data_IF_907868869795
#
_entry.id   IF_907868869795
#
_cell.length_a   1.000
_cell.length_b   1.000
_cell.length_c   1.000
_cell.angle_alpha   90.00
_cell.angle_beta   90.00
_cell.angle_gamma   90.00
#
_symmetry.space_group_name_H-M   'P 1'
#
loop_
_entity.id
_entity.type
_entity.pdbx_description
1 polymer ?
#
# COMPACT_ATOMS: atom_id res chain seq x y z
N UNK A 1 -6.30 33.22 20.25
CA UNK A 1 -6.47 31.90 20.36
C UNK A 1 -6.38 31.06 21.46
N UNK A 2 -6.99 32.10 22.55
CA UNK A 2 -6.50 31.43 23.95
C UNK A 2 -8.24 31.07 24.10
N UNK A 3 -8.41 29.48 24.55
CA UNK A 3 -9.65 28.95 25.26
C UNK A 3 -10.53 27.72 25.11
N UNK A 4 -9.45 26.90 23.89
CA UNK A 4 -10.08 25.83 23.47
C UNK A 4 -9.00 24.80 24.51
N UNK A 5 -9.99 23.96 24.78
CA UNK A 5 -9.27 22.20 25.59
C UNK A 5 -8.14 21.97 24.59
N UNK A 6 -7.16 21.65 25.19
CA UNK A 6 -5.95 21.14 24.78
C UNK A 6 -5.97 19.56 24.99
N UNK A 7 -5.56 18.70 24.14
CA UNK A 7 -5.73 16.95 24.29
C UNK A 7 -4.27 16.56 23.90
N UNK A 8 -3.36 16.51 25.01
CA UNK A 8 -2.20 15.89 24.50
C UNK A 8 -2.13 14.47 24.43
N UNK A 9 -1.74 14.16 23.43
CA UNK A 9 -1.57 12.85 23.24
C UNK A 9 -0.18 12.06 22.68
N UNK A 10 0.03 11.68 23.69
CA UNK A 10 1.28 10.89 24.41
C UNK A 10 1.80 9.54 24.04
N UNK A 11 2.65 9.21 22.84
CA UNK A 11 3.14 8.03 22.55
C UNK A 11 3.87 7.22 23.86
N UNK A 12 3.50 5.81 24.45
CA UNK A 12 4.41 5.35 25.60
C UNK A 12 5.20 4.27 24.58
N UNK A 13 5.58 4.63 23.26
CA UNK A 13 6.72 3.41 22.79
C UNK A 13 6.19 2.36 22.97
N UNK A 14 7.34 1.32 22.90
CA UNK A 14 6.73 -0.56 23.12
C UNK A 14 6.48 -0.60 24.14
N UNK A 15 6.43 0.40 25.37
CA UNK A 15 6.95 0.05 27.08
C UNK A 15 7.40 0.73 27.86
N UNK A 16 8.32 1.61 27.10
CA UNK A 16 9.42 2.25 27.68
C UNK A 16 8.74 2.73 28.74
N UNK A 17 9.46 3.39 29.94
CA UNK A 17 9.04 4.65 30.86
C UNK A 17 8.62 5.75 30.26
N UNK A 18 7.69 6.65 30.87
CA UNK A 18 7.63 8.20 30.54
C UNK A 18 8.58 8.74 30.86
N UNK A 19 9.36 9.79 29.52
CA UNK A 19 9.99 11.12 30.34
C UNK A 19 9.58 11.53 31.22
N UNK A 20 10.22 12.34 31.87
CA UNK A 20 9.41 14.11 33.16
C UNK A 20 8.26 14.86 32.23
N UNK A 21 8.44 15.23 30.92
CA UNK A 21 7.57 16.26 30.53
C UNK A 21 6.32 15.18 30.51
N UNK A 22 6.43 13.97 29.42
CA UNK A 22 4.92 13.21 29.99
C UNK A 22 4.66 12.90 31.02
N UNK A 23 5.67 12.75 32.12
CA UNK A 23 4.99 12.41 33.61
C UNK A 23 4.37 13.70 34.13
N UNK A 24 4.91 14.90 33.73
CA UNK A 24 4.88 15.96 33.96
C UNK A 24 3.11 16.04 33.71
N UNK A 25 2.68 16.07 32.38
CA UNK A 25 1.69 16.24 31.41
C UNK A 25 0.65 15.38 32.43
N UNK A 26 1.00 13.50 32.28
CA UNK A 26 -0.03 12.98 33.11
C UNK A 26 -0.42 13.71 34.55
N UNK A 27 0.85 13.58 35.20
CA UNK A 27 0.49 14.79 37.05
C UNK A 27 -0.35 15.76 36.73
N UNK A 28 -0.24 16.47 35.75
CA UNK A 28 -1.59 17.86 35.65
C UNK A 28 -2.87 17.26 35.46
N UNK A 29 -2.98 16.02 34.59
CA UNK A 29 -4.57 15.58 33.94
C UNK A 29 -5.78 15.57 35.07
N UNK A 30 -6.13 16.46 34.21
CA UNK A 30 -8.19 16.26 34.93
C UNK A 30 -9.11 15.22 34.20
N UNK A 31 -8.09 14.40 33.09
CA UNK A 31 -8.85 12.95 32.66
C UNK A 31 -7.50 12.30 31.79
N UNK A 32 -7.50 11.18 31.91
CA UNK A 32 -6.67 9.93 31.42
C UNK A 32 -6.86 8.97 30.71
N UNK A 33 -6.79 8.64 29.03
CA UNK A 33 -7.32 7.99 28.67
C UNK A 33 -6.30 7.30 28.33
N UNK A 34 -6.50 5.84 28.12
CA UNK A 34 -5.61 4.60 27.95
C UNK A 34 -5.61 3.09 27.88
N UNK A 35 -5.27 2.28 26.99
CA UNK A 35 -4.97 1.38 27.63
C UNK A 35 -4.94 0.75 28.66
N UNK A 36 -5.54 -0.87 29.31
CA UNK A 36 -5.39 -0.77 30.95
C UNK A 36 -3.67 -0.96 31.48
N UNK A 37 -2.93 -1.43 30.50
CA UNK A 37 -1.73 -1.49 30.39
C UNK A 37 -0.60 -0.17 30.42
N UNK A 38 -0.86 0.82 30.02
CA UNK A 38 -0.98 2.49 29.62
C UNK A 38 -0.81 2.64 31.20
N UNK A 39 -2.61 3.06 31.53
CA UNK A 39 -2.56 3.77 32.86
C UNK A 39 -2.14 3.04 34.04
N UNK A 40 -2.04 1.84 34.07
CA UNK A 40 -1.41 1.09 34.93
C UNK A 40 0.74 1.72 35.59
N UNK A 41 0.86 2.03 34.41
CA UNK A 41 2.65 2.19 33.97
C UNK A 41 2.31 3.79 34.57
N UNK A 42 1.43 4.70 34.42
CA UNK A 42 1.61 5.90 34.38
C UNK A 42 1.35 6.27 35.55
N UNK A 43 2.00 7.48 35.99
CA UNK A 43 1.43 8.00 37.43
C UNK A 43 0.39 8.83 37.28
N UNK A 44 -1.18 8.26 36.89
CA UNK A 44 -2.28 9.07 37.18
C UNK A 44 -2.91 9.67 38.20
N UNK A 45 -2.89 11.10 38.62
CA UNK A 45 -3.10 11.37 39.85
C UNK A 45 -4.69 11.11 40.36
N UNK A 46 -5.14 10.60 41.55
CA UNK A 46 -6.60 10.01 42.17
C UNK A 46 -7.22 11.34 42.17
N UNK A 47 -6.84 12.24 41.77
CA UNK A 47 -8.28 13.27 41.29
C UNK A 47 -8.28 13.07 39.79
N UNK A 48 -7.62 12.59 38.84
CA UNK A 48 -8.16 12.56 37.66
C UNK A 48 -8.90 12.01 37.14
N UNK A 49 -9.63 12.00 35.84
CA UNK A 49 -10.91 11.00 35.37
C UNK A 49 -10.06 9.69 34.89
N UNK A 50 -10.07 8.37 34.71
CA UNK A 50 -9.66 7.63 33.91
C UNK A 50 -10.99 6.49 33.11
N UNK A 51 -10.17 6.80 31.71
CA UNK A 51 -10.98 5.77 31.18
C UNK A 51 -10.35 4.82 30.23
N UNK A 52 -10.36 3.69 30.61
CA UNK A 52 -9.59 2.35 29.82
C UNK A 52 -10.14 2.31 28.37
N UNK A 53 -9.10 2.39 27.12
CA UNK A 53 -10.07 2.40 25.79
C UNK A 53 -9.99 0.68 25.76
N UNK A 54 -11.74 0.83 25.31
CA UNK A 54 -12.03 -0.21 24.87
C UNK A 54 -12.88 0.16 23.87
N UNK A 55 -14.22 0.32 23.39
CA UNK A 55 -14.54 0.62 21.99
C UNK A 55 -14.21 1.80 21.78
N UNK A 56 -14.18 2.79 20.47
CA UNK A 56 -13.66 4.50 21.06
C UNK A 56 -14.66 5.18 21.11
N UNK A 57 -16.08 4.89 20.23
CA UNK A 57 -16.91 6.23 20.72
C UNK A 57 -17.27 6.66 22.25
N UNK A 58 -17.41 5.77 23.67
CA UNK A 58 -17.18 6.13 24.74
C UNK A 58 -16.05 6.91 25.33
N UNK A 59 -14.59 6.56 24.79
CA UNK A 59 -13.43 7.59 24.87
C UNK A 59 -13.78 8.79 24.48
N UNK A 60 -14.06 8.47 23.33
CA UNK A 60 -14.20 10.40 22.38
C UNK A 60 -15.42 10.72 23.20
N UNK A 61 -16.66 10.47 23.55
CA UNK A 61 -17.74 10.96 23.86
C UNK A 61 -17.62 11.49 25.31
N UNK A 62 -16.09 11.00 26.51
CA UNK A 62 -15.76 10.70 27.42
C UNK A 62 -15.13 12.06 27.54
N UNK A 63 -13.83 12.21 26.56
CA UNK A 63 -13.16 13.50 26.04
C UNK A 63 -14.15 14.64 25.73
N UNK A 64 -15.02 14.53 24.78
CA UNK A 64 -15.84 15.39 24.53
C UNK A 64 -16.56 16.28 25.66
N UNK A 65 -17.12 15.34 26.78
CA UNK A 65 -17.76 16.00 27.88
C UNK A 65 -16.77 16.30 28.50
N UNK A 66 -15.63 15.88 28.56
CA UNK A 66 -14.54 17.27 29.47
C UNK A 66 -13.78 18.04 29.55
N UNK A 67 -14.19 17.93 27.77
CA UNK A 67 -13.88 19.15 27.26
C UNK A 67 -14.62 20.72 27.75
N UNK A 68 -15.97 20.45 27.61
CA UNK A 68 -16.93 21.11 27.60
C UNK A 68 -16.68 21.94 29.18
N UNK A 69 -15.61 21.34 30.13
CA UNK A 69 -15.72 21.78 31.29
C UNK A 69 -15.16 23.45 31.15
N UNK A 70 -14.40 23.29 29.98
CA UNK A 70 -13.34 24.36 30.19
C UNK A 70 -12.49 24.18 30.98
N UNK A 71 -11.17 25.55 31.20
CA UNK A 71 -10.26 25.42 32.33
C UNK A 71 -10.19 24.70 33.76
N UNK A 72 -11.59 25.01 34.04
CA UNK A 72 -12.22 24.14 35.29
C UNK A 72 -11.72 22.73 35.42
N UNK A 73 -11.98 21.90 34.15
CA UNK A 73 -12.00 20.44 34.35
C UNK A 73 -10.74 19.92 34.19
N UNK A 74 -9.76 21.00 33.70
CA UNK A 74 -8.25 20.34 33.35
C UNK A 74 -7.77 19.54 32.24
N UNK A 75 -6.53 19.59 32.19
CA UNK A 75 -6.47 18.91 30.86
C UNK A 75 -6.68 17.41 30.71
N UNK A 76 -6.57 17.18 29.01
CA UNK A 76 -7.13 15.82 28.87
C UNK A 76 -5.66 15.60 28.31
N UNK A 77 -5.46 13.70 28.97
CA UNK A 77 -4.19 13.11 28.31
C UNK A 77 -4.39 11.72 27.59
N UNK A 78 -4.28 11.68 26.32
CA UNK A 78 -4.06 10.39 25.99
C UNK A 78 -3.25 9.60 25.80
N UNK A 79 -3.14 8.28 25.95
CA UNK A 79 -1.93 7.48 26.19
C UNK A 79 -2.28 6.19 25.21
N UNK A 80 -1.30 6.64 24.40
CA UNK A 80 -1.12 5.60 23.11
C UNK A 80 0.12 4.73 22.86
N UNK A 81 -0.05 3.28 22.25
CA UNK A 81 0.68 2.20 22.19
C UNK A 81 1.73 2.95 20.79
N UNK A 82 3.24 2.77 21.02
CA UNK A 82 4.15 3.31 19.57
C UNK A 82 4.08 4.49 19.65
N UNK A 83 3.74 5.15 18.47
CA UNK A 83 3.80 6.43 17.96
C UNK A 83 2.41 6.78 17.75
N UNK A 84 1.86 7.08 18.14
CA UNK A 84 0.37 8.05 18.07
C UNK A 84 -0.27 8.39 16.64
N UNK A 85 0.43 8.68 16.02
CA UNK A 85 0.46 9.40 14.44
C UNK A 85 0.87 8.39 13.69
N UNK A 86 1.13 7.17 13.86
CA UNK A 86 1.39 5.90 13.36
C UNK A 86 0.59 4.51 13.62
N UNK A 87 -0.55 4.66 12.82
CA UNK A 87 -1.45 3.96 12.85
C UNK A 87 -2.65 3.95 14.03
N UNK A 88 -1.97 4.63 15.33
CA UNK A 88 -2.78 4.86 16.18
C UNK A 88 -4.11 5.88 16.18
N UNK A 89 -4.21 6.97 17.04
CA UNK A 89 -5.28 7.36 17.72
C UNK A 89 -5.31 8.88 17.09
N UNK A 90 -4.48 9.04 16.74
CA UNK A 90 -4.77 10.99 16.10
C UNK A 90 -5.42 11.06 14.91
N UNK A 91 -5.24 10.17 14.59
CA UNK A 91 -6.61 10.03 12.94
C UNK A 91 -7.91 10.26 13.48
N UNK A 92 -7.98 9.71 14.66
CA UNK A 92 -9.53 9.93 14.88
C UNK A 92 -9.49 11.04 15.78
N UNK A 93 -8.96 11.61 16.30
CA UNK A 93 -8.83 12.69 17.39
C UNK A 93 -8.82 13.60 16.78
N UNK A 94 -8.08 14.02 15.58
CA UNK A 94 -8.50 15.32 14.48
C UNK A 94 -9.29 15.26 14.09
N UNK A 95 -10.09 14.08 13.33
CA UNK A 95 -11.46 14.13 12.45
C UNK A 95 -12.27 14.64 13.85
N UNK A 96 -12.51 13.99 14.90
CA UNK A 96 -13.44 14.27 16.31
C UNK A 96 -13.31 15.88 16.37
N UNK A 97 -12.19 16.11 16.75
CA UNK A 97 -12.06 17.27 17.72
C UNK A 97 -10.71 18.32 17.18
N UNK A 98 -10.21 18.24 15.37
CA UNK A 98 -9.72 18.87 14.89
C UNK A 98 -8.16 18.80 15.47
N UNK A 99 -6.92 19.52 14.57
CA UNK A 99 -5.60 18.85 14.27
C UNK A 99 -5.25 19.84 15.24
N UNK A 100 -5.53 21.17 15.54
CA UNK A 100 -4.88 22.27 16.37
C UNK A 100 -5.66 22.04 17.84
N UNK A 101 -6.32 21.18 18.13
CA UNK A 101 -6.56 21.05 19.59
C UNK A 101 -5.37 20.39 20.19
N UNK A 102 -4.58 19.53 19.15
CA UNK A 102 -3.88 17.94 19.87
C UNK A 102 -2.30 18.44 20.07
N UNK A 103 -1.58 18.29 21.09
CA UNK A 103 -0.36 18.31 21.28
C UNK A 103 -0.09 17.18 21.25
N UNK A 104 0.31 16.54 20.19
CA UNK A 104 1.16 14.83 19.42
C UNK A 104 2.42 15.05 20.06
N UNK A 105 2.40 14.32 21.17
CA UNK A 105 4.14 13.86 21.30
C UNK A 105 4.22 12.23 20.90
N UNK A 106 5.16 12.06 19.85
CA UNK A 106 5.69 11.00 19.70
C UNK A 106 6.35 10.00 20.67
N UNK A 107 6.20 8.65 20.22
CA UNK A 107 6.68 7.44 21.21
C UNK A 107 7.41 6.91 19.98
N UNK A 108 8.27 5.92 20.13
CA UNK A 108 9.32 5.37 19.44
C UNK A 108 8.40 4.23 18.96
N UNK A 109 7.99 4.04 17.97
CA UNK A 109 7.01 2.91 17.12
C UNK A 109 7.36 1.60 17.04
N UNK A 110 6.99 0.35 17.47
CA UNK A 110 7.31 -1.17 16.99
C UNK A 110 7.75 -1.22 16.18
N UNK A 111 7.27 -0.31 15.12
CA UNK A 111 8.11 -0.56 13.47
C UNK A 111 9.75 -0.43 13.39
N UNK A 112 9.93 0.41 14.29
CA UNK A 112 11.16 1.56 14.46
C UNK A 112 11.96 0.64 15.09
N UNK A 113 11.88 0.59 16.66
CA UNK A 113 12.00 -0.33 17.17
C UNK A 113 12.82 -1.97 16.98
N UNK A 114 11.18 -2.49 16.00
CA UNK A 114 11.63 -4.10 14.87
C UNK A 114 12.68 -3.73 14.14
N UNK A 115 12.79 -3.00 13.20
CA UNK A 115 14.06 -2.52 12.46
C UNK A 115 15.80 -2.38 13.21
N UNK A 116 15.42 -1.61 14.51
CA UNK A 116 16.78 -1.27 14.99
C UNK A 116 17.09 -2.59 16.24
N UNK A 117 15.83 -3.66 16.15
CA UNK A 117 16.38 -4.84 16.74
C UNK A 117 17.02 -5.71 15.82
N UNK A 118 16.39 -6.49 14.59
CA UNK A 118 16.67 -6.28 13.39
C UNK A 118 18.21 -5.93 12.79
N UNK A 119 18.91 -4.83 13.36
CA UNK A 119 19.81 -4.51 12.76
C UNK A 119 19.83 -3.92 11.35
N UNK A 120 18.72 -3.85 10.75
CA UNK A 120 18.70 -3.02 9.42
C UNK A 120 18.05 -1.85 9.24
N UNK A 121 18.13 -1.05 8.40
CA UNK A 121 17.87 0.00 7.65
C UNK A 121 16.05 -0.32 7.35
N UNK A 122 15.93 0.88 7.17
CA UNK A 122 13.90 0.73 6.78
C UNK A 122 13.60 1.77 5.61
N UNK A 123 14.19 2.43 5.39
CA UNK A 123 13.47 3.77 4.36
C UNK A 123 13.43 3.22 3.29
N UNK A 124 14.15 2.10 2.64
CA UNK A 124 13.15 1.48 1.36
C UNK A 124 12.52 -0.30 1.80
N UNK A 125 11.66 0.15 3.16
CA UNK A 125 10.80 -0.65 3.89
C UNK A 125 9.10 -0.59 3.39
N UNK A 126 8.22 -1.62 2.93
CA UNK A 126 7.25 -1.25 2.91
C UNK A 126 6.36 -1.43 4.51
N UNK A 127 5.61 -0.64 4.89
CA UNK A 127 4.83 -0.76 6.20
C UNK A 127 3.05 -1.27 5.99
N UNK A 128 2.83 -2.14 6.36
CA UNK A 128 1.31 -2.59 6.44
C UNK A 128 1.01 -3.20 7.78
N UNK A 129 -0.42 -2.45 7.94
CA UNK A 129 -1.08 -3.17 9.27
C UNK A 129 -2.27 -4.25 9.14
N UNK A 130 -1.88 -5.00 8.99
CA UNK A 130 -3.05 -6.20 9.36
C UNK A 130 -3.30 -6.25 10.73
N UNK A 131 -3.67 -5.16 11.60
CA UNK A 131 -4.02 -5.31 13.06
C UNK A 131 -5.34 -4.44 12.99
N UNK A 132 -6.65 -5.43 12.93
CA UNK A 132 -8.01 -5.04 12.77
C UNK A 132 -8.12 -4.60 11.22
N UNK A 133 -7.07 -5.49 10.43
CA UNK A 133 -7.59 -5.17 8.57
C UNK A 133 -7.41 -6.78 8.48
N UNK A 134 -8.27 -6.83 6.55
CA UNK A 134 -7.53 -8.04 6.39
C UNK A 134 -6.38 -8.33 6.05
N UNK A 135 -5.86 -9.69 6.43
CA UNK A 135 -4.76 -10.39 6.56
C UNK A 135 -4.05 -10.55 4.28
N UNK A 136 -5.32 -10.56 4.09
CA UNK A 136 -4.87 -10.78 2.36
C UNK A 136 -3.98 -9.43 2.06
N UNK A 137 -4.19 -8.37 2.77
CA UNK A 137 -3.19 -7.09 2.16
C UNK A 137 -1.99 -6.72 2.82
N UNK A 138 -1.85 -7.52 3.80
CA UNK A 138 -0.34 -7.83 4.27
C UNK A 138 0.56 -8.71 3.81
N UNK A 139 -0.09 -9.92 3.31
CA UNK A 139 -0.02 -11.19 2.52
C UNK A 139 0.46 -10.83 0.94
N UNK A 140 -0.05 -9.68 0.15
CA UNK A 140 0.16 -9.52 -0.83
C UNK A 140 1.07 -8.87 -0.51
N UNK A 141 1.48 -7.58 -0.07
CA UNK A 141 2.48 -6.91 0.06
C UNK A 141 3.75 -6.95 0.12
N UNK A 142 3.70 -8.52 1.27
CA UNK A 142 4.97 -9.27 1.76
C UNK A 142 5.20 -10.42 0.38
N UNK A 143 4.23 -10.39 -0.39
CA UNK A 143 4.52 -11.66 -2.03
C UNK A 143 4.96 -10.27 -3.21
N UNK A 144 4.90 -8.88 -2.87
CA UNK A 144 5.69 -8.04 -3.72
C UNK A 144 6.23 -6.97 -3.44
N UNK A 145 6.85 -7.00 -2.17
CA UNK A 145 8.67 -6.79 -1.73
C UNK A 145 8.84 -7.02 -1.21
N UNK A 146 10.68 -7.22 -1.05
CA UNK A 146 11.07 -7.80 -0.46
C UNK A 146 11.45 -7.59 1.18
N UNK A 147 10.83 -5.88 1.09
CA UNK A 147 11.24 -5.66 2.74
C UNK A 147 10.07 -5.42 3.29
N UNK A 148 9.37 -6.11 4.04
CA UNK A 148 7.67 -5.26 4.64
C UNK A 148 8.16 -5.69 6.17
N UNK A 149 7.29 -4.58 7.05
CA UNK A 149 7.46 -4.74 8.36
C UNK A 149 5.78 -4.57 8.29
N UNK A 150 5.04 -6.13 8.70
CA UNK A 150 3.86 -6.51 8.91
C UNK A 150 3.19 -5.55 10.89
N UNK A 151 2.61 -4.94 11.18
CA UNK A 151 2.06 -4.86 12.15
C UNK A 151 0.87 -5.77 12.38
N UNK A 152 1.02 -6.55 13.55
CA UNK A 152 0.01 -7.75 13.73
C UNK A 152 -1.30 -7.85 14.52
N UNK A 153 -2.18 -8.68 14.30
CA UNK A 153 -2.94 -8.47 15.42
C UNK A 153 -3.88 -10.13 15.62
N UNK A 154 -4.88 -10.00 16.53
CA UNK A 154 -5.93 -11.39 16.68
C UNK A 154 -6.16 -12.01 15.53
N UNK A 155 -5.91 -13.21 15.09
CA UNK A 155 -6.20 -13.82 13.61
C UNK A 155 -5.43 -13.46 12.37
N UNK A 156 -4.44 -12.42 12.21
CA UNK A 156 -3.06 -12.10 11.56
C UNK A 156 -1.70 -11.86 12.01
N UNK A 157 -1.54 -13.06 13.09
CA UNK A 157 0.07 -12.88 13.46
C UNK A 157 1.02 -13.83 12.43
N UNK A 158 2.04 -14.18 13.33
CA UNK A 158 3.27 -14.88 12.79
C UNK A 158 2.69 -16.12 11.97
N UNK A 159 1.49 -16.36 12.57
CA UNK A 159 1.26 -18.51 12.03
C UNK A 159 0.12 -18.31 10.74
N UNK A 160 -0.65 -17.14 10.73
CA UNK A 160 -1.53 -17.05 9.57
C UNK A 160 -1.05 -16.55 8.43
N UNK A 161 0.42 -15.83 8.39
CA UNK A 161 0.92 -15.19 7.87
C UNK A 161 1.82 -16.35 7.11
N UNK A 162 2.74 -16.93 7.95
CA UNK A 162 3.55 -17.99 7.34
C UNK A 162 2.53 -19.26 6.35
N UNK A 163 1.63 -19.33 7.32
CA UNK A 163 0.76 -20.48 6.17
C UNK A 163 0.49 -19.55 5.05
N UNK A 164 -0.24 -18.35 4.38
CA UNK A 164 -0.35 -17.62 3.47
C UNK A 164 0.86 -17.30 2.95
N UNK A 165 1.92 -17.28 3.08
CA UNK A 165 3.44 -17.38 2.22
C UNK A 165 3.73 -18.58 2.70
N UNK A 166 3.81 -19.67 2.77
CA UNK A 166 4.13 -20.87 2.23
C UNK A 166 3.98 -21.40 1.39
N UNK A 167 2.86 -21.22 0.90
CA UNK A 167 2.37 -21.67 -0.63
C UNK A 167 2.87 -20.66 -1.60
N UNK A 168 4.64 -21.26 -2.00
CA UNK A 168 4.91 -20.42 -2.80
C UNK A 168 6.59 -20.26 -2.33
N UNK A 169 6.63 -20.83 -1.72
CA UNK A 169 8.52 -20.36 -0.95
C UNK A 169 9.56 -21.37 -1.73
N UNK A 170 8.83 -22.65 -2.15
CA UNK A 170 9.88 -23.68 -2.43
C UNK A 170 10.82 -23.36 -3.76
N UNK A 171 11.22 -22.40 -3.73
CA UNK A 171 12.22 -22.15 -4.90
C UNK A 171 13.66 -21.33 -4.19
N UNK A 172 14.70 -21.24 -5.03
CA UNK A 172 16.10 -20.91 -3.96
C UNK A 172 15.43 -19.13 -3.59
N UNK A 173 16.32 -18.62 -2.52
CA UNK A 173 15.29 -17.49 -2.29
C UNK A 173 14.02 -17.12 -1.53
N UNK A 174 13.78 -18.14 -0.57
CA UNK A 174 12.26 -18.14 -0.05
C UNK A 174 12.06 -16.97 1.28
N UNK A 175 11.63 -16.64 1.60
CA UNK A 175 10.69 -15.11 1.88
C UNK A 175 11.84 -15.70 3.78
N UNK A 176 12.03 -15.31 4.92
CA UNK A 176 12.52 -15.21 6.11
C UNK A 176 11.73 -14.03 7.05
N UNK A 177 11.06 -14.61 7.81
CA UNK A 177 9.76 -13.89 8.84
C UNK A 177 11.14 -14.18 10.28
N UNK A 178 11.18 -12.42 10.27
CA UNK A 178 11.88 -12.00 11.90
C UNK A 178 10.32 -11.44 12.57
N UNK A 179 9.98 -12.43 13.64
CA UNK A 179 9.22 -12.11 14.46
C UNK A 179 9.44 -11.86 15.77
N UNK A 180 8.97 -10.51 16.06
CA UNK A 180 10.12 -9.39 17.28
C UNK A 180 8.59 -9.41 18.14
N UNK A 181 8.83 -10.27 19.68
CA UNK A 181 7.84 -10.27 20.41
C UNK A 181 7.85 -9.75 21.82
N UNK A 182 6.89 -8.99 22.42
CA UNK A 182 6.92 -8.45 23.52
C UNK A 182 8.25 -7.27 23.75
N UNK A 183 8.34 -6.22 22.09
CA UNK A 183 9.57 -5.45 22.09
C UNK A 183 9.57 -4.02 23.77
N UNK A 184 8.54 -4.14 24.23
CA UNK A 184 8.61 -3.48 25.68
C UNK A 184 8.65 -3.90 26.86
N UNK A 185 9.22 -5.02 26.71
CA UNK A 185 10.14 -5.59 27.97
C UNK A 185 11.46 -6.21 27.64
N UNK A 186 12.50 -5.95 28.26
CA UNK A 186 13.56 -6.37 28.05
C UNK A 186 13.89 -8.01 28.27
N UNK A 187 13.29 -8.11 29.42
CA UNK A 187 13.05 -9.36 29.86
C UNK A 187 12.59 -10.58 29.07
N UNK A 188 11.54 -10.06 28.81
CA UNK A 188 10.54 -10.88 27.54
C UNK A 188 10.59 -10.76 26.30
N UNK A 189 11.62 -9.80 25.92
CA UNK A 189 11.89 -9.68 24.33
C UNK A 189 12.26 -10.86 23.71
N UNK A 190 11.98 -11.18 22.69
CA UNK A 190 12.59 -12.02 21.47
C UNK A 190 12.60 -11.78 19.93
N UNK A 191 12.97 -12.30 19.64
CA UNK A 191 13.66 -11.88 17.99
C UNK A 191 13.55 -13.14 17.94
N UNK A 192 12.89 -14.28 16.45
CA UNK A 192 12.82 -15.34 16.52
C UNK A 192 12.97 -15.13 14.81
N UNK A 193 14.23 -15.80 14.05
CA UNK A 193 14.18 -15.87 12.86
C UNK A 193 13.66 -17.01 12.02
N UNK A 194 12.50 -17.58 11.18
CA UNK A 194 11.77 -18.48 10.72
C UNK A 194 11.48 -18.42 8.94
N UNK A 195 11.17 -19.42 8.50
CA UNK A 195 10.77 -19.75 7.69
C UNK A 195 8.95 -19.33 7.71
N UNK A 196 8.14 -19.08 6.25
CA UNK A 196 7.21 -19.10 6.90
C UNK A 196 6.19 -20.87 7.12
N UNK A 197 6.82 -21.43 6.81
CA UNK A 197 6.12 -22.89 7.00
C UNK A 197 6.21 -23.15 8.56
N UNK A 198 7.69 -22.43 9.10
CA UNK A 198 8.14 -22.52 10.51
C UNK A 198 7.30 -21.65 11.53
N UNK A 199 6.75 -20.50 11.10
CA UNK A 199 6.10 -19.78 11.39
C UNK A 199 4.56 -20.06 11.62
N UNK A 200 4.38 -20.73 10.85
CA UNK A 200 2.73 -21.46 10.34
C UNK A 200 2.73 -22.80 11.41
N UNK A 201 3.98 -23.67 11.42
CA UNK A 201 3.52 -24.66 12.74
C UNK A 201 3.25 -24.07 14.14
N UNK A 202 4.22 -22.71 14.58
CA UNK A 202 4.35 -22.41 15.59
C UNK A 202 3.21 -21.84 16.58
N UNK A 203 3.29 -22.63 17.70
CA UNK A 203 2.36 -21.10 18.52
C UNK A 203 3.02 -20.05 19.36
N UNK A 204 2.68 -18.56 18.93
CA UNK A 204 3.37 -17.60 19.16
C UNK A 204 2.63 -16.76 20.43
N UNK A 205 1.53 -17.25 20.63
CA UNK A 205 1.12 -17.18 21.90
C UNK A 205 -0.06 -15.79 21.29
N UNK A 206 -0.47 -15.18 23.17
CA UNK A 206 -1.33 -14.05 22.66
C UNK A 206 -0.15 -12.63 22.46
N UNK A 207 0.97 -12.54 23.08
CA UNK A 207 1.94 -11.89 22.49
C UNK A 207 1.33 -10.50 21.62
N UNK A 208 1.38 -8.92 21.98
CA UNK A 208 1.57 -8.24 20.37
C UNK A 208 3.09 -8.38 19.87
N UNK A 209 3.11 -8.72 18.66
CA UNK A 209 4.22 -8.71 17.71
C UNK A 209 4.32 -7.81 16.55
N UNK A 210 6.15 -7.40 15.82
CA UNK A 210 6.11 -7.20 15.01
C UNK A 210 6.73 -8.31 13.68
N UNK A 211 6.01 -8.79 12.72
CA UNK A 211 6.81 -9.38 11.89
C UNK A 211 7.48 -8.73 10.34
N UNK A 212 8.88 -9.03 10.63
CA UNK A 212 9.66 -8.36 9.12
C UNK A 212 9.47 -9.44 8.29
N UNK A 213 8.61 -9.37 6.94
CA UNK A 213 9.02 -10.24 5.84
C UNK A 213 9.95 -9.44 5.12
N UNK A 214 11.64 -10.45 5.24
CA UNK A 214 12.62 -10.22 4.44
C UNK A 214 12.57 -11.24 2.97
N UNK A 215 13.24 -10.89 1.54
CA UNK A 215 14.56 -11.44 1.01
C UNK A 215 15.69 -11.01 1.83
N UNK A 216 16.43 -11.97 2.17
CA UNK A 216 17.78 -11.89 2.47
C UNK A 216 18.21 -11.55 1.29
N UNK A 217 18.54 -12.10 0.22
CA UNK A 217 19.08 -11.44 -0.77
C UNK A 217 19.25 -10.06 -1.19
N UNK A 218 17.86 -9.42 -0.95
CA UNK A 218 17.42 -8.00 -1.43
C UNK A 218 17.42 -7.19 -0.15
N UNK A 219 17.16 -7.56 1.30
CA UNK A 219 17.43 -6.65 2.55
C UNK A 219 18.01 -5.64 2.78
N UNK A 220 19.26 -5.50 1.96
CA UNK A 220 20.37 -4.02 1.97
C UNK A 220 19.93 -3.36 1.02
N UNK A 221 19.13 -2.62 -0.06
CA UNK A 221 19.15 -1.93 -0.45
C UNK A 221 20.65 -1.24 -0.93
N UNK A 222 20.69 -0.38 -1.88
CA UNK A 222 21.42 1.35 -2.05
C UNK A 222 20.89 1.83 -1.08
N UNK A 223 21.64 3.18 -0.94
CA UNK A 223 21.32 3.97 -0.35
C UNK A 223 20.12 5.31 -1.52
N UNK A 224 19.06 5.63 -0.46
CA UNK A 224 18.17 6.57 -1.31
C UNK A 224 17.78 7.61 -0.63
N UNK A 225 17.18 8.68 -1.35
CA UNK A 225 16.79 10.37 -1.27
C UNK A 225 15.06 10.05 -0.38
N UNK A 226 14.62 9.70 -0.92
CA UNK A 226 12.92 9.16 -1.20
C UNK A 226 13.22 7.65 -0.32
N UNK A 227 12.24 8.08 0.96
CA UNK A 227 12.05 6.69 1.72
C UNK A 227 10.72 6.04 1.18
N UNK A 228 10.76 4.55 1.21
CA UNK A 228 9.37 3.78 1.16
C UNK A 228 9.82 2.86 -0.31
N UNK A 229 8.65 2.10 -0.98
CA UNK A 229 9.00 1.68 -2.23
C UNK A 229 9.26 2.63 -3.00
N UNK A 230 9.54 2.07 -4.28
CA UNK A 230 10.22 2.86 -5.63
C UNK A 230 8.79 3.88 -6.06
N UNK A 231 8.76 5.20 -6.18
CA UNK A 231 7.21 6.01 -6.74
C UNK A 231 6.67 5.16 -7.99
N UNK A 232 7.60 4.22 -8.74
CA UNK A 232 6.97 3.78 -9.65
C UNK A 232 8.02 3.09 -10.82
N UNK A 233 7.83 1.98 -12.00
CA UNK A 233 8.75 1.66 -12.53
C UNK A 233 9.98 2.68 -13.22
N UNK A 234 11.20 2.08 -13.18
CA UNK A 234 12.32 2.64 -13.76
C UNK A 234 12.26 2.54 -14.94
N UNK A 235 12.69 3.58 -15.94
CA UNK A 235 12.28 3.58 -17.55
C UNK A 235 10.59 3.54 -18.04
N UNK A 236 9.78 3.83 -16.82
CA UNK A 236 8.34 3.86 -17.16
C UNK A 236 7.56 2.38 -17.44
N UNK A 237 6.59 2.65 -17.75
CA UNK A 237 5.40 1.23 -17.57
C UNK A 237 5.43 1.14 -19.55
N UNK A 238 4.56 -0.35 -19.80
CA UNK A 238 4.37 -0.66 -21.01
C UNK A 238 5.87 -0.89 -21.54
N UNK A 239 7.04 -1.33 -21.24
CA UNK A 239 8.09 -1.34 -21.77
C UNK A 239 8.43 -2.15 -23.33
N UNK A 240 9.55 -1.82 -24.46
CA UNK A 240 9.29 -2.16 -25.26
C UNK A 240 9.35 -3.81 -25.30
N UNK A 241 9.18 -4.73 -26.11
CA UNK A 241 9.30 -5.82 -26.49
C UNK A 241 10.71 -6.45 -25.69
N UNK A 242 11.62 -5.53 -26.71
CA UNK A 242 13.10 -6.21 -26.15
C UNK A 242 13.60 -6.34 -25.10
N UNK A 243 12.57 -5.54 -23.82
CA UNK A 243 13.11 -6.02 -22.25
C UNK A 243 12.93 -7.09 -21.81
N UNK A 244 12.07 -7.80 -22.35
CA UNK A 244 11.79 -9.48 -22.44
C UNK A 244 12.01 -10.25 -23.02
N UNK A 245 12.50 -11.51 -22.45
CA UNK A 245 12.84 -12.77 -23.24
C UNK A 245 12.03 -13.30 -23.86
N UNK A 246 11.39 -13.89 -25.00
CA UNK A 246 10.29 -13.81 -25.39
C UNK A 246 10.49 -14.97 -26.75
N UNK A 247 9.33 -15.25 -27.65
CA UNK A 247 10.22 -16.85 -28.73
C UNK A 247 9.12 -15.69 -29.41
N UNK A 248 9.68 -15.90 -31.16
CA UNK A 248 9.16 -15.36 -32.16
C UNK A 248 7.58 -14.22 -32.30
N UNK A 249 8.03 -13.06 -31.67
CA UNK A 249 7.30 -12.24 -31.33
C UNK A 249 5.87 -12.46 -30.33
N UNK A 250 5.99 -13.78 -30.08
CA UNK A 250 5.12 -13.87 -28.76
C UNK A 250 4.74 -13.68 -27.60
N UNK A 251 4.58 -11.91 -27.11
CA UNK A 251 4.57 -11.23 -26.28
C UNK A 251 2.94 -9.81 -26.72
N UNK A 252 2.51 -10.09 -25.96
CA UNK A 252 1.82 -8.81 -25.35
C UNK A 252 2.33 -7.46 -26.33
N UNK A 253 2.06 -6.97 -26.81
CA UNK A 253 2.81 -5.86 -27.61
C UNK A 253 2.48 -4.47 -26.67
N UNK A 254 4.00 -3.59 -26.81
CA UNK A 254 3.57 -2.60 -25.49
C UNK A 254 2.68 -1.57 -25.69
N UNK A 255 1.75 -1.25 -26.55
CA UNK A 255 0.37 -0.53 -26.84
C UNK A 255 -0.77 -1.75 -26.44
N UNK A 256 -0.78 -2.54 -26.54
CA UNK A 256 -1.96 -3.46 -25.73
C UNK A 256 -0.96 -3.70 -24.68
N UNK A 257 -0.22 -3.90 -23.88
CA UNK A 257 0.01 -4.16 -22.90
C UNK A 257 -0.73 -2.86 -22.02
N UNK A 258 0.19 -1.63 -22.18
CA UNK A 258 -0.26 -0.55 -21.52
C UNK A 258 -2.09 -0.16 -21.13
N UNK A 259 -2.76 -0.52 -22.51
CA UNK A 259 -4.15 -0.59 -22.14
C UNK A 259 -4.83 -1.95 -21.14
N UNK A 260 -4.09 -3.06 -21.40
CA UNK A 260 -4.39 -4.13 -20.46
C UNK A 260 -4.23 -3.85 -19.02
N UNK A 261 -2.78 -3.45 -18.86
CA UNK A 261 -2.55 -2.33 -17.33
C UNK A 261 -3.46 -1.42 -17.06
N UNK A 262 -3.80 -0.44 -17.70
CA UNK A 262 -4.72 0.38 -17.37
C UNK A 262 -6.26 -0.23 -16.88
N UNK A 263 -6.81 -1.40 -17.40
CA UNK A 263 -7.77 -2.10 -17.20
C UNK A 263 -7.74 -2.92 -16.28
N UNK A 264 -6.60 -3.80 -16.28
CA UNK A 264 -5.95 -4.33 -15.02
C UNK A 264 -6.13 -3.46 -13.14
N UNK A 265 -5.63 -2.72 -13.54
CA UNK A 265 -5.22 -1.39 -12.67
C UNK A 265 -4.31 -2.10 -11.39
N UNK A 266 -2.86 -2.86 -11.50
CA UNK A 266 -2.13 -3.27 -10.16
C UNK A 266 -1.98 -2.57 -9.11
N UNK A 267 -1.96 -2.65 -8.48
CA UNK A 267 -1.97 -2.18 -7.01
C UNK A 267 -1.40 -2.69 -5.70
N UNK A 268 -0.84 -2.14 -5.16
CA UNK A 268 0.13 -2.36 -4.07
C UNK A 268 -0.79 -3.07 -3.12
N UNK A 269 -0.13 -4.36 -2.48
CA UNK A 269 -1.88 -5.07 -1.27
C UNK A 269 -2.85 -6.14 -2.39
N UNK A 270 -2.68 -5.69 -3.38
CA UNK A 270 -3.75 -6.62 -4.30
C UNK A 270 -2.96 -7.77 -5.25
N UNK A 271 -3.63 -9.01 -5.62
CA UNK A 271 -3.30 -9.88 -6.46
C UNK A 271 -3.47 -9.81 -7.80
N UNK A 272 -2.65 -10.20 -8.62
CA UNK A 272 -3.13 -10.04 -10.02
C UNK A 272 -2.48 -11.96 -10.82
N UNK A 273 -3.76 -12.37 -11.34
CA UNK A 273 -3.03 -13.52 -12.28
C UNK A 273 -3.30 -13.29 -13.31
N UNK A 274 -1.93 -13.27 -13.93
CA UNK A 274 -1.33 -13.57 -15.47
C UNK A 274 -1.74 -15.11 -15.87
N UNK A 275 -2.82 -15.04 -17.13
CA UNK A 275 -3.51 -17.07 -16.87
C UNK A 275 -3.02 -16.98 -18.71
N UNK A 276 -2.07 -18.13 -18.84
CA UNK A 276 -1.51 -18.14 -19.98
C UNK A 276 -0.32 -16.98 -20.74
N UNK A 277 0.48 -16.92 -19.65
CA UNK A 277 1.64 -15.97 -19.26
C UNK A 277 2.09 -15.73 -20.41
N UNK A 278 2.67 -17.14 -21.52
CA UNK A 278 4.10 -16.78 -22.11
C UNK A 278 5.45 -16.47 -21.78
N UNK A 279 5.64 -14.90 -22.32
CA UNK A 279 6.82 -13.93 -21.73
C UNK A 279 6.16 -14.08 -20.03
N UNK A 280 5.73 -13.56 -19.74
CA UNK A 280 5.53 -13.28 -18.86
C UNK A 280 5.44 -11.54 -18.35
N UNK A 281 5.64 -10.74 -19.51
CA UNK A 281 5.13 -9.90 -19.68
C UNK A 281 4.19 -8.86 -19.11
N UNK A 282 3.47 -9.13 -18.70
CA UNK A 282 2.19 -8.53 -18.19
C UNK A 282 2.19 -9.29 -16.61
N UNK A 283 2.18 -10.23 -16.40
CA UNK A 283 2.65 -10.34 -15.01
C UNK A 283 4.04 -9.50 -14.30
N UNK A 284 5.02 -9.59 -15.57
CA UNK A 284 6.42 -8.65 -14.86
C UNK A 284 5.59 -6.75 -14.45
N UNK A 285 5.18 -6.68 -15.56
CA UNK A 285 4.98 -5.33 -15.44
C UNK A 285 3.30 -4.81 -14.14
N UNK A 286 2.55 -5.61 -13.97
CA UNK A 286 2.08 -6.06 -12.57
C UNK A 286 2.76 -5.99 -11.68
N UNK A 287 4.31 -6.68 -11.51
CA UNK A 287 4.58 -6.97 -10.25
C UNK A 287 5.36 -5.51 -9.96
N UNK A 288 6.04 -4.67 -11.47
CA UNK A 288 6.91 -3.65 -11.19
C UNK A 288 5.73 -2.37 -10.62
N UNK A 289 4.60 -2.30 -11.00
CA UNK A 289 3.29 -1.85 -10.71
C UNK A 289 2.86 -2.08 -8.68
N UNK A 290 3.55 -2.84 -8.66
CA UNK A 290 3.50 -2.77 -6.65
C UNK A 290 2.82 -4.29 -6.37
N UNK A 291 1.59 -4.78 -6.99
CA UNK A 291 0.91 -5.72 -7.15
C UNK A 291 1.62 -6.80 -6.71
N UNK A 292 0.77 -8.13 -6.45
CA UNK A 292 1.40 -9.31 -5.96
C UNK A 292 0.88 -9.61 -7.24
N UNK A 293 1.56 -10.79 -7.69
CA UNK A 293 1.48 -11.73 -9.01
C UNK A 293 1.55 -12.90 -8.83
N UNK A 294 0.47 -13.85 -9.40
CA UNK A 294 0.71 -15.41 -9.84
C UNK A 294 0.37 -15.56 -11.38
N UNK A 295 1.34 -16.26 -11.60
CA UNK A 295 1.41 -16.45 -13.61
C UNK A 295 1.40 -17.97 -13.44
N UNK A 296 0.70 -18.23 -14.55
CA UNK A 296 0.30 -19.10 -15.11
C UNK A 296 0.17 -20.14 -16.30
N UNK A 297 1.04 -21.01 -16.48
CA UNK A 297 1.96 -21.28 -17.60
C UNK A 297 2.07 -22.62 -17.50
N UNK A 298 1.38 -22.98 -18.91
CA UNK A 298 1.00 -24.63 -19.25
C UNK A 298 2.73 -25.18 -20.08
N UNK A 299 3.75 -24.49 -20.73
CA UNK A 299 4.66 -24.59 -21.30
C UNK A 299 5.94 -24.64 -20.39
N UNK A 300 6.96 -25.30 -20.11
CA UNK A 300 7.96 -25.26 -19.46
C UNK A 300 9.07 -24.73 -19.49
N UNK A 301 8.97 -24.23 -20.88
CA UNK A 301 9.63 -23.18 -21.32
C UNK A 301 9.50 -22.01 -21.21
N UNK A 302 8.13 -21.51 -21.27
CA UNK A 302 7.50 -20.39 -20.77
C UNK A 302 7.65 -20.00 -19.16
N UNK A 303 7.38 -21.10 -18.13
CA UNK A 303 7.45 -21.04 -16.85
C UNK A 303 9.54 -20.89 -16.73
N UNK A 304 10.01 -21.07 -17.69
CA UNK A 304 11.43 -20.54 -17.51
C UNK A 304 11.54 -19.14 -17.74
N UNK A 305 11.11 -18.49 -19.29
CA UNK A 305 11.21 -17.44 -19.68
C UNK A 305 10.59 -16.74 -18.57
N UNK A 306 9.12 -16.15 -18.08
CA UNK A 306 8.39 -16.10 -16.71
C UNK A 306 9.47 -15.70 -15.82
N UNK A 307 10.58 -16.63 -15.09
CA UNK A 307 11.40 -16.78 -13.69
C UNK A 307 12.62 -15.72 -13.88
N UNK A 308 13.18 -15.85 -15.36
CA UNK A 308 14.32 -15.12 -15.67
C UNK A 308 13.65 -13.83 -16.16
N UNK A 309 12.38 -13.87 -16.57
CA UNK A 309 12.13 -12.02 -16.93
C UNK A 309 11.68 -11.76 -15.68
N UNK A 310 11.30 -12.27 -14.27
CA UNK A 310 11.31 -11.28 -13.41
C UNK A 310 11.89 -11.44 -12.47
N UNK A 311 13.08 -12.22 -12.52
CA UNK A 311 14.41 -11.94 -12.13
C UNK A 311 15.57 -11.20 -12.86
N UNK A 312 15.64 -10.47 -14.17
CA UNK A 312 15.76 -9.11 -14.76
C UNK A 312 15.17 -7.84 -14.46
N UNK A 313 13.50 -8.05 -13.83
CA UNK A 313 13.29 -7.07 -13.59
C UNK A 313 13.14 -6.63 -11.95
N UNK A 314 14.17 -7.27 -11.48
CA UNK A 314 14.16 -7.37 -9.82
C UNK A 314 12.64 -7.90 -9.19
N UNK A 315 11.83 -8.15 -10.00
CA UNK A 315 10.28 -8.27 -9.30
C UNK A 315 9.92 -9.66 -8.82
N UNK A 316 9.33 -10.16 -8.29
CA UNK A 316 8.77 -11.32 -7.67
C UNK A 316 7.49 -11.69 -8.24
N UNK A 317 7.44 -12.73 -9.16
CA UNK A 317 6.17 -13.26 -9.31
C UNK A 317 5.81 -15.30 -9.36
N UNK A 318 4.92 -15.56 -8.91
CA UNK A 318 4.87 -17.01 -8.27
C UNK A 318 4.44 -17.54 -9.34
N UNK A 319 5.16 -18.33 -10.07
CA UNK A 319 4.91 -19.21 -11.38
C UNK A 319 4.20 -20.30 -10.87
N UNK A 320 3.33 -20.62 -11.58
CA UNK A 320 2.35 -22.05 -11.72
C UNK A 320 2.25 -22.73 -12.85
N UNK A 321 3.23 -23.88 -13.30
CA UNK A 321 3.22 -24.51 -14.11
C UNK A 321 2.20 -25.68 -14.34
N UNK A 322 1.44 -25.27 -15.22
CA UNK A 322 0.33 -26.38 -16.02
C UNK A 322 -1.35 -25.70 -16.19
N UNK A 323 -1.72 -26.01 -16.61
CA UNK A 323 -2.79 -26.13 -17.69
C UNK A 323 -3.92 -25.27 -16.74
N UNK A 324 -4.51 -24.05 -17.37
CA UNK A 324 -6.32 -23.83 -16.65
C UNK A 324 -7.23 -23.82 -17.76
N UNK A 325 -8.37 -24.08 -16.88
CA UNK A 325 -8.74 -23.92 -15.57
C UNK A 325 -8.61 -24.88 -14.55
N UNK A 326 -8.47 -25.94 -14.93
CA UNK A 326 -7.61 -27.36 -13.81
C UNK A 326 -6.65 -26.48 -12.83
N UNK A 327 -5.61 -26.03 -13.05
CA UNK A 327 -4.58 -25.54 -12.01
C UNK A 327 -4.74 -24.28 -11.17
N UNK A 328 -6.44 -23.79 -11.72
CA UNK A 328 -6.94 -22.44 -10.62
C UNK A 328 -7.48 -22.36 -9.45
N UNK A 329 -7.94 -23.96 -9.46
CA UNK A 329 -8.70 -24.61 -8.30
C UNK A 329 -8.39 -24.90 -7.55
N UNK A 330 -6.62 -25.46 -7.82
CA UNK A 330 -5.30 -25.49 -6.68
C UNK A 330 -5.16 -24.33 -6.02
N UNK A 331 -5.13 -23.00 -6.37
CA UNK A 331 -4.98 -21.90 -5.94
C UNK A 331 -5.71 -21.27 -4.79
N UNK A 332 -4.88 -21.08 -3.81
CA UNK A 332 -5.87 -20.51 -2.18
C UNK A 332 -6.71 -19.43 -2.41
N UNK A 333 -5.89 -18.29 -2.86
CA UNK A 333 -5.81 -16.96 -2.92
C UNK A 333 -6.85 -16.33 -4.50
N UNK A 334 -7.67 -15.81 -3.91
CA UNK A 334 -8.77 -15.41 -5.31
C UNK A 334 -8.11 -14.29 -5.97
N UNK A 335 -8.08 -13.92 -6.46
CA UNK A 335 -7.40 -12.75 -7.47
C UNK A 335 -8.42 -11.04 -7.69
N UNK A 336 -7.61 -10.10 -7.06
CA UNK A 336 -8.40 -8.82 -7.40
C UNK A 336 -9.02 -8.44 -8.74
N UNK A 337 -7.46 -8.78 -9.57
CA UNK A 337 -7.31 -8.38 -11.24
C UNK A 337 -7.14 -9.99 -12.23
N UNK A 338 -7.55 -10.45 -13.30
CA UNK A 338 -6.96 -11.06 -13.60
C UNK A 338 -6.95 -10.50 -15.16
N UNK A 339 -5.82 -11.46 -15.84
CA UNK A 339 -5.45 -10.98 -16.86
C UNK A 339 -5.23 -12.33 -17.85
N UNK A 340 -6.60 -12.55 -19.19
CA UNK A 340 -6.12 -13.81 -19.46
C UNK A 340 -5.53 -13.64 -21.08
N UNK A 341 -4.52 -14.15 -21.13
CA UNK A 341 -3.61 -14.30 -22.63
C UNK A 341 -4.18 -15.65 -23.21
N UNK A 342 -3.84 -15.41 -24.90
CA UNK A 342 -4.04 -16.60 -25.59
C UNK A 342 -5.73 -16.95 -26.09
N UNK A 343 -5.76 -17.77 -27.08
CA UNK A 343 -7.30 -17.65 -27.44
C UNK A 343 -7.56 -19.08 -27.65
N UNK A 344 -7.04 -20.37 -26.87
CA UNK A 344 -7.24 -21.31 -27.39
C UNK A 344 -8.63 -21.96 -27.51
N UNK A 345 -9.32 -23.31 -27.82
CA UNK A 345 -10.57 -23.26 -28.03
C UNK A 345 -11.50 -23.82 -26.42
N UNK A 346 -10.93 -24.01 -25.38
CA UNK A 346 -11.39 -23.84 -23.93
C UNK A 346 -11.29 -22.36 -23.24
N UNK A 347 -11.68 -21.27 -24.11
CA UNK A 347 -11.34 -19.74 -23.64
C UNK A 347 -12.61 -19.44 -22.42
N UNK A 348 -13.88 -19.99 -23.32
CA UNK A 348 -15.46 -19.61 -22.20
C UNK A 348 -15.46 -20.24 -20.54
N UNK A 349 -14.67 -21.78 -21.02
CA UNK A 349 -14.10 -22.12 -19.54
C UNK A 349 -13.68 -21.28 -18.51
N UNK A 350 -12.57 -21.42 -19.14
CA UNK A 350 -11.52 -20.34 -18.67
C UNK A 350 -11.87 -18.68 -18.24
N UNK A 351 -12.64 -18.33 -19.12
CA UNK A 351 -13.27 -16.79 -18.78
C UNK A 351 -14.17 -17.01 -17.51
N UNK A 352 -15.52 -18.06 -17.62
CA UNK A 352 -15.99 -17.97 -16.76
C UNK A 352 -15.09 -18.97 -15.48
N UNK A 353 -14.22 -19.45 -15.58
CA UNK A 353 -13.27 -20.01 -14.01
C UNK A 353 -12.54 -18.65 -13.80
N UNK A 354 -12.12 -18.08 -14.26
CA UNK A 354 -11.66 -16.33 -13.63
C UNK A 354 -12.59 -15.54 -13.06
N UNK A 355 -13.59 -15.41 -13.95
CA UNK A 355 -14.89 -14.35 -13.41
C UNK A 355 -15.28 -14.95 -11.92
N UNK A 356 -15.40 -15.86 -11.59
CA UNK A 356 -16.10 -16.53 -10.40
C UNK A 356 -14.95 -16.03 -9.47
N UNK A 357 -13.79 -16.30 -9.53
CA UNK A 357 -12.95 -15.54 -8.58
C UNK A 357 -12.79 -14.44 -8.60
N UNK A 358 -11.89 -13.97 -9.62
CA UNK A 358 -11.71 -12.51 -9.98
C UNK A 358 -12.92 -11.15 -8.92
N UNK A 359 -12.23 -10.70 -7.84
CA UNK A 359 -12.61 -9.83 -7.16
C UNK A 359 -13.62 -8.26 -8.21
N UNK A 360 -12.31 -7.50 -9.07
CA UNK A 360 -12.87 -6.58 -9.54
C UNK A 360 -12.81 -6.21 -10.96
N UNK A 361 -12.02 -7.27 -11.04
CA UNK A 361 -11.44 -6.75 -13.16
C UNK A 361 -11.41 -8.25 -13.66
N UNK A 362 -11.60 -8.93 -15.05
CA UNK A 362 -11.13 -9.83 -15.65
C UNK A 362 -10.73 -9.05 -16.80
N UNK A 363 -9.66 -9.24 -17.66
CA UNK A 363 -9.20 -8.40 -18.84
C UNK A 363 -8.84 -9.87 -19.75
N UNK A 364 -9.39 -10.09 -20.95
CA UNK A 364 -9.02 -10.30 -22.36
C UNK A 364 -8.40 -10.17 -23.57
N UNK A 365 -6.87 -10.66 -23.91
CA UNK A 365 -6.61 -10.34 -25.14
C UNK A 365 -6.55 -11.19 -25.72
N UNK A 366 -7.74 -11.26 -27.06
CA UNK A 366 -7.82 -12.23 -28.16
C UNK A 366 -7.18 -11.49 -29.80
N UNK A 367 -6.29 -12.20 -30.27
CA UNK A 367 -6.01 -12.04 -31.45
C UNK A 367 -6.98 -12.41 -32.50
N UNK A 368 -7.65 -13.33 -32.38
CA UNK A 368 -8.79 -14.09 -33.87
C UNK A 368 -10.11 -13.29 -33.19
N UNK A 369 -11.06 -12.82 -34.14
CA UNK A 369 -12.19 -12.09 -34.00
C UNK A 369 -13.42 -12.88 -33.49
N UNK A 370 -13.10 -14.63 -33.97
CA UNK A 370 -14.19 -15.72 -33.84
C UNK A 370 -14.05 -15.45 -32.57
N UNK A 371 -13.30 -15.69 -31.57
CA UNK A 371 -12.61 -15.51 -29.96
C UNK A 371 -14.14 -14.68 -29.24
N UNK A 372 -13.92 -13.61 -29.85
CA UNK A 372 -14.67 -12.40 -29.33
C UNK A 372 -15.90 -12.50 -28.29
N UNK A 373 -17.14 -13.86 -29.47
CA UNK A 373 -18.40 -13.22 -29.22
C UNK A 373 -18.39 -14.09 -27.62
N UNK A 374 -17.90 -15.70 -27.70
CA UNK A 374 -17.61 -16.45 -26.74
C UNK A 374 -16.97 -15.63 -25.35
N UNK A 375 -16.23 -14.90 -25.42
CA UNK A 375 -15.30 -14.92 -24.27
C UNK A 375 -16.42 -13.38 -23.78
N UNK A 376 -17.33 -12.54 -24.62
CA UNK A 376 -17.84 -11.33 -24.05
C UNK A 376 -19.06 -12.41 -23.61
N UNK A 377 -19.52 -13.13 -24.00
CA UNK A 377 -20.75 -13.75 -23.46
C UNK A 377 -20.78 -14.65 -22.33
N UNK A 378 -19.36 -15.56 -21.79
CA UNK A 378 -18.89 -15.58 -21.02
C UNK A 378 -19.00 -14.95 -19.56
N UNK A 379 -18.17 -13.55 -20.14
CA UNK A 379 -18.06 -12.97 -18.80
C UNK A 379 -19.68 -11.98 -18.28
N UNK A 380 -20.33 -12.12 -19.61
CA UNK A 380 -21.98 -11.72 -19.37
C UNK A 380 -22.66 -12.16 -18.86
N UNK A 381 -22.48 -13.79 -18.64
CA UNK A 381 -23.18 -14.81 -17.81
C UNK A 381 -22.88 -15.16 -16.63
N UNK A 382 -21.44 -14.60 -16.22
CA UNK A 382 -20.85 -14.15 -15.06
C UNK A 382 -21.13 -12.97 -14.59
N UNK A 383 -22.29 -12.46 -14.54
CA UNK A 383 -22.68 -11.59 -14.17
C UNK A 383 -22.08 -10.09 -14.34
N UNK A 384 -20.97 -9.82 -15.18
CA UNK A 384 -19.85 -8.85 -15.23
C UNK A 384 -20.53 -7.36 -16.51
N UNK A 385 -20.45 -6.38 -15.94
CA UNK A 385 -20.02 -5.35 -16.80
C UNK A 385 -19.07 -5.68 -18.08
N UNK A 386 -19.73 -5.99 -19.06
CA UNK A 386 -18.43 -6.06 -20.31
C UNK A 386 -18.75 -4.99 -21.70
N UNK A 387 -17.48 -4.49 -21.67
CA UNK A 387 -16.75 -3.73 -22.50
C UNK A 387 -15.53 -4.31 -23.56
N UNK A 388 -15.90 -3.51 -24.16
CA UNK A 388 -13.88 -3.93 -25.49
C UNK A 388 -13.44 -2.90 -26.80
N UNK A 389 -12.32 -2.95 -26.70
CA UNK A 389 -11.67 -2.36 -28.31
C UNK A 389 -10.83 -3.54 -28.99
N UNK A 390 -10.72 -2.82 -30.60
CA UNK A 390 -9.90 -3.57 -31.08
C UNK A 390 -8.93 -2.40 -31.05
N UNK A 391 -7.88 -2.92 -30.79
CA UNK A 391 -6.07 -1.62 -30.92
C UNK A 391 -5.38 -2.45 -32.01
N UNK A 392 -5.64 -1.28 -32.74
CA UNK A 392 -4.36 -1.08 -34.00
C UNK A 392 -3.39 -0.03 -33.77
N UNK A 393 -2.22 -0.56 -34.02
CA UNK A 393 -1.30 0.43 -33.75
C UNK A 393 -0.57 0.32 -35.45
N UNK A 394 0.27 1.19 -35.70
CA UNK A 394 1.30 1.21 -36.41
C UNK A 394 2.89 1.51 -36.04
N UNK A 395 3.84 1.38 -35.86
CA UNK A 395 5.22 2.22 -35.69
C UNK A 395 5.53 2.94 -36.71
N UNK A 396 6.58 3.23 -36.29
CA UNK A 396 7.36 3.87 -37.33
C UNK A 396 8.67 2.87 -37.73
N UNK A 397 9.13 2.67 -39.04
CA UNK A 397 10.29 1.96 -39.35
C UNK A 397 10.94 2.16 -40.53
N UNK A 398 11.84 2.46 -40.26
CA UNK A 398 12.89 3.09 -41.16
C UNK A 398 12.80 2.06 -42.61
N UNK A 399 12.88 2.60 -43.70
CA UNK A 399 13.24 2.15 -44.84
C UNK A 399 15.05 2.71 -45.20
N UNK A 400 15.29 1.90 -46.25
CA UNK A 400 16.86 2.27 -47.48
C UNK A 400 16.55 3.61 -48.24
N UNK A 401 17.07 4.47 -47.60
CA UNK A 401 17.34 5.75 -47.98
C UNK A 401 16.66 6.87 -47.45
N UNK A 402 17.23 6.86 -45.86
CA UNK A 402 16.53 8.05 -44.83
C UNK A 402 14.88 8.40 -44.84
N UNK A 403 14.38 7.33 -45.08
CA UNK A 403 12.77 7.34 -44.80
C UNK A 403 11.99 6.21 -44.06
N UNK A 404 10.95 6.85 -43.68
CA UNK A 404 10.07 6.05 -42.65
C UNK A 404 8.64 5.70 -43.29
N UNK A 405 8.43 4.50 -42.94
CA UNK A 405 7.52 3.91 -43.15
C UNK A 405 6.27 3.52 -41.91
N UNK A 406 5.21 3.65 -41.85
CA UNK A 406 4.31 2.72 -40.82
C UNK A 406 4.06 0.79 -40.68
N UNK A 407 5.19 0.17 -40.01
CA UNK A 407 4.80 -1.08 -39.61
C UNK A 407 3.60 -1.10 -38.88
N UNK A 408 2.40 -1.20 -40.05
CA UNK A 408 1.49 -2.21 -38.96
C UNK A 408 1.69 -3.29 -37.59
N UNK A 409 1.42 -3.06 -36.62
CA UNK A 409 0.96 -4.59 -35.81
C UNK A 409 -0.14 -4.85 -36.08
N UNK A 410 -0.30 -6.30 -35.35
CA UNK A 410 -1.52 -7.45 -35.87
C UNK A 410 -2.26 -7.12 -34.78
N UNK A 411 -3.79 -6.38 -35.39
CA UNK A 411 -4.81 -6.37 -34.39
C UNK A 411 -5.10 -6.71 -33.40
N UNK A 412 -5.55 -6.53 -31.84
CA UNK A 412 -5.81 -7.04 -30.64
C UNK A 412 -6.85 -6.78 -30.50
N UNK A 413 -7.69 -7.51 -30.30
CA UNK A 413 -8.88 -7.46 -28.95
C UNK A 413 -8.59 -7.34 -27.63
N UNK A 414 -9.23 -6.44 -27.19
CA UNK A 414 -9.33 -6.47 -25.27
C UNK A 414 -10.46 -6.03 -25.36
N UNK A 415 -10.98 -6.96 -23.79
CA UNK A 415 -12.31 -7.30 -23.77
C UNK A 415 -11.92 -7.44 -22.40
N UNK A 416 -12.63 -6.21 -21.46
CA UNK A 416 -12.63 -6.46 -20.23
C UNK A 416 -14.17 -6.66 -19.49
N UNK A 417 -14.13 -7.47 -17.98
CA UNK A 417 -15.51 -7.67 -17.46
C UNK A 417 -15.15 -6.17 -16.26
N UNK A 418 -15.80 -5.43 -15.54
CA UNK A 418 -15.88 -5.30 -14.08
C UNK A 418 -17.03 -5.73 -13.27
N UNK A 419 -16.91 -5.93 -12.50
CA UNK A 419 -17.51 -6.74 -11.06
C UNK A 419 -18.54 -5.21 -11.47
N UNK A 420 -20.05 -5.28 -11.02
CA UNK A 420 -20.82 -4.22 -10.68
C UNK A 420 -20.83 -4.06 -9.46
N UNK A 421 -20.95 -2.87 -8.31
CA UNK A 421 -20.43 -2.48 -7.02
C UNK A 421 -21.86 -3.19 -6.88
N UNK A 422 -21.66 -4.05 -5.72
CA UNK A 422 -22.82 -4.64 -4.73
C UNK A 422 -23.73 -3.61 -4.31
N UNK A 423 -24.86 -3.96 -4.45
CA UNK A 423 -26.02 -2.67 -3.71
C UNK A 423 -25.52 -3.09 -2.50
N UNK A 424 -25.03 -1.78 -1.43
CA UNK A 424 -24.79 -1.59 -0.03
C UNK A 424 -26.21 -2.11 0.07
N UNK A 425 -25.95 -3.94 1.81
CA UNK A 425 -26.84 -3.50 2.61
C UNK A 425 -26.91 -2.35 3.22
N UNK A 426 -27.47 -1.11 3.64
CA UNK A 426 -28.11 -0.15 4.05
C UNK A 426 -28.01 0.80 2.76
N UNK A 427 -29.42 1.75 3.06
CA UNK A 427 -29.46 3.09 2.26
C UNK A 427 -29.35 3.65 3.48
N UNK A 428 -27.99 4.53 3.19
CA UNK A 428 -27.87 5.85 3.60
C UNK A 428 -29.08 7.08 3.33
N UNK A 429 -30.11 7.04 4.57
CA UNK A 429 -30.81 7.98 4.12
C UNK A 429 -30.49 9.20 3.96
N UNK A 430 -30.66 9.94 2.78
CA UNK A 430 -30.56 11.09 2.64
C UNK A 430 -30.64 12.18 3.86
N UNK A 431 -29.56 12.36 4.32
CA UNK A 431 -29.56 13.68 4.99
C UNK A 431 -30.75 14.74 4.52
N UNK A 432 -31.53 15.25 5.66
CA UNK A 432 -32.50 15.76 5.54
C UNK A 432 -31.88 17.25 4.89
N UNK A 433 -32.89 18.06 4.09
CA UNK A 433 -32.44 19.34 3.44
C UNK A 433 -32.27 20.58 4.66
N UNK A 434 -30.75 20.66 4.31
CA UNK A 434 -30.78 22.08 5.49
C UNK A 434 -31.22 22.72 5.20
N UNK A 435 -32.27 23.32 6.09
CA UNK A 435 -33.01 24.67 5.59
C UNK A 435 -31.93 25.78 5.26
N UNK A 436 -32.73 26.62 4.20
CA UNK A 436 -31.59 27.52 3.82
C UNK A 436 -31.68 28.82 5.33
N UNK A 437 -29.92 29.00 5.15
CA UNK A 437 -29.68 29.96 6.18
C UNK A 437 -30.13 31.54 5.27
N UNK A 438 -30.73 31.92 5.81
CA UNK A 438 -31.27 33.38 5.06
C UNK A 438 -30.04 34.20 5.29
N UNK A 439 -29.56 35.04 3.81
CA UNK A 439 -28.87 35.84 3.83
C UNK A 439 -28.39 37.07 4.57
N UNK A 440 -27.54 36.91 5.10
CA UNK A 440 -26.97 38.33 5.93
C UNK A 440 -27.39 39.64 5.11
N UNK A 441 -27.79 40.24 5.78
CA UNK A 441 -27.90 41.73 5.35
C UNK A 441 -26.45 42.34 4.50
N UNK A 442 -26.99 42.97 3.16
CA UNK A 442 -25.66 43.65 2.62
C UNK A 442 -25.06 44.44 3.38
N UNK A 443 -23.82 43.96 4.05
CA UNK A 443 -22.93 45.26 4.52
C UNK A 443 -22.74 46.83 3.43
N UNK A 444 -22.83 47.86 3.27
CA UNK A 444 -23.01 49.10 3.04
C UNK A 444 -21.42 49.26 2.24
N UNK A 445 -21.76 49.52 0.93
CA UNK A 445 -20.15 49.41 0.07
C UNK A 445 -19.17 50.61 1.06
N UNK A 446 -17.57 50.49 1.20
CA UNK A 446 -16.43 51.21 1.18
C UNK A 446 -16.05 51.71 0.22
N UNK A 447 -15.45 52.89 0.70
CA UNK A 447 -14.91 53.66 -0.28
C UNK A 447 -14.27 53.09 -0.84
N UNK A 448 -13.63 52.94 -1.70
CA UNK A 448 -12.26 52.88 -2.25
C UNK A 448 -11.38 53.73 -1.94
N UNK A 449 -10.36 53.22 -1.09
CA UNK A 449 -8.99 53.45 -0.86
C UNK A 449 -8.13 54.52 -2.33
N UNK A 450 -7.59 55.99 -1.39
CA UNK A 450 -6.92 56.72 -2.48
C UNK A 450 -5.47 55.60 -3.13
N UNK A 451 -4.99 56.10 -4.50
CA UNK A 451 -3.96 55.24 -4.77
C UNK A 451 -3.03 55.67 -4.20
N UNK A 452 -1.91 54.73 -3.51
CA UNK A 452 -0.01 55.52 -3.14
C UNK A 452 0.48 55.86 -3.98
N UNK A 453 1.31 57.04 -3.72
CA UNK A 453 2.20 57.72 -4.70
C UNK A 453 3.28 56.91 -5.42
N UNK A 454 3.84 56.38 -6.21
CA UNK A 454 4.94 56.10 -7.10
C UNK A 454 6.03 55.54 -6.08
N UNK A 455 6.58 54.45 -6.18
CA UNK A 455 7.90 54.52 -5.77
C UNK A 455 9.28 54.45 -6.61
N UNK A 456 10.08 55.41 -5.98
CA UNK A 456 11.29 55.63 -6.86
C UNK A 456 12.17 54.35 -6.87
N UNK A 457 13.08 54.29 -8.43
CA UNK A 457 13.50 53.27 -9.37
C UNK A 457 14.80 53.26 -7.91
N UNK A 458 15.14 52.06 -7.66
CA UNK A 458 16.62 51.49 -6.87
C UNK A 458 17.80 51.45 -7.64
N UNK A 459 18.86 52.66 -7.19
CA UNK A 459 20.00 52.44 -7.93
C UNK A 459 20.28 51.11 -8.62
N UNK A 460 21.38 50.91 -9.35
CA UNK A 460 21.93 49.35 -10.07
C UNK A 460 23.40 49.15 -9.48
N UNK A 461 23.78 48.17 -9.12
CA UNK A 461 24.62 47.25 -8.42
C UNK A 461 25.99 46.96 -8.81
N UNK A 462 27.29 47.13 -8.65
CA UNK A 462 27.99 47.53 -9.33
C UNK A 462 28.55 46.05 -9.40
N UNK A 463 29.40 45.78 -10.98
CA UNK A 463 29.50 44.56 -11.15
C UNK A 463 31.04 43.40 -10.20
N UNK A 464 30.71 42.36 -9.93
CA UNK A 464 31.62 41.50 -8.94
C UNK A 464 32.96 41.52 -9.75
N UNK A 465 33.95 41.21 -9.62
CA UNK A 465 35.02 41.07 -9.74
C UNK A 465 35.12 39.33 -9.58
N UNK A 466 35.74 38.79 -11.11
CA UNK A 466 35.78 37.32 -11.13
C UNK A 466 37.53 36.92 -9.61
N UNK A 467 36.90 35.68 -9.14
CA UNK A 467 38.33 35.10 -8.18
C UNK A 467 39.19 34.49 -9.13
N UNK A 468 40.08 34.81 -8.49
CA UNK A 468 41.50 34.47 -9.40
C UNK A 468 41.74 32.79 -8.90
N UNK A 469 42.66 32.13 -9.50
CA UNK A 469 42.67 30.25 -9.29
C UNK A 469 43.67 30.18 -8.17
N UNK A 470 43.39 28.85 -7.04
CA UNK A 470 43.82 28.46 -6.45
C UNK A 470 45.10 27.91 -7.09
N UNK A 471 46.20 27.96 -6.15
CA UNK A 471 47.40 27.40 -6.38
C UNK A 471 47.18 25.75 -5.73
N UNK A 472 47.67 24.76 -6.23
CA UNK A 472 48.11 23.67 -5.48
C UNK A 472 48.94 23.48 -4.59
N UNK A 473 48.67 22.74 -3.42
CA UNK A 473 50.03 22.03 -2.22
C UNK A 473 50.08 20.66 -2.82
N UNK A 474 51.98 20.62 -3.17
CA UNK A 474 52.62 19.58 -3.70
C UNK A 474 52.87 18.71 -2.17
N UNK A 475 52.82 17.14 -2.54
CA UNK A 475 53.46 16.17 -2.09
C UNK A 475 53.33 15.75 -0.23
#
# INVERSE_FOLDING_TARGET
>A
MNGLGRITVLGTGTGAPLDEGARAAVAGAGLVVGGRRHLAAAPVPDSAGRVTLGPLAPALEAIARHLEKGAGGGPVVVLASGDPGFFGIVRVLAERFGGERLDVRPGVSSVAAAWARAGLPWDDAVVVSAHGRALRTAVNVCRAHPKVAVLTGPGAGPAELGAALAEGSGGPGGRVLVVLRALGDPGAARVDRVSPAEAAARDWGGSVNVVLCLDPARALGPARTVAGPPAGPEGGWALPEEAFAHRDSMITKAEVRALALARLGPRLGELVWDVGAGSGSVAVECARLGAAVVAVERAADGVGRIRANAAAHGVDVRVVHGEAPGVLAALADDPDAVFLGGGGAGLPDLVAACARRARRTVVVALAALDRVPAARAALTAAGWEVDGVLLQSSRLAPLPGDVTRLAAANPVFLLWGVRPPEPSADPVEPAEPVEPVEPAESAAPVDPAEPAAPVDPAEPVSPVHPVGPVEGVAL
#
